data_IF_964148169418
#
_entry.id   IF_964148169418
#
_cell.length_a   1.000
_cell.length_b   1.000
_cell.length_c   1.000
_cell.angle_alpha   90.00
_cell.angle_beta   90.00
_cell.angle_gamma   90.00
#
_symmetry.space_group_name_H-M   'P 1'
#
loop_
_entity.id
_entity.type
_entity.pdbx_description
1 polymer ?
#
# COMPACT_ATOMS: atom_id res chain seq x y z
N UNK A 1 -35.92 7.24 15.34
CA UNK A 1 -34.76 6.48 14.86
C UNK A 1 -34.18 7.58 14.21
N UNK A 2 -33.45 8.85 14.49
CA UNK A 2 -32.36 8.52 14.12
C UNK A 2 -31.48 10.11 13.56
N UNK A 3 -32.03 10.85 13.79
CA UNK A 3 -31.92 12.35 13.46
C UNK A 3 -30.32 12.35 14.46
N UNK A 4 -29.76 12.04 15.87
CA UNK A 4 -28.46 11.69 16.19
C UNK A 4 -27.71 10.65 15.84
N UNK A 5 -28.12 9.98 15.12
CA UNK A 5 -27.40 9.20 14.49
C UNK A 5 -26.52 9.51 12.66
N UNK A 6 -27.88 10.39 12.08
CA UNK A 6 -27.28 11.29 10.93
C UNK A 6 -26.38 12.48 11.35
N UNK A 7 -26.51 13.01 12.54
CA UNK A 7 -25.47 14.10 12.88
C UNK A 7 -24.15 13.61 13.62
N UNK A 8 -24.02 12.45 14.16
CA UNK A 8 -22.83 12.06 14.23
C UNK A 8 -22.09 11.07 13.00
N UNK A 9 -22.83 10.35 12.23
CA UNK A 9 -22.16 9.98 11.25
C UNK A 9 -21.51 11.29 10.40
N UNK A 10 -22.02 12.70 10.40
CA UNK A 10 -21.64 13.77 9.21
C UNK A 10 -20.22 14.44 10.24
N UNK A 11 -20.79 14.53 11.48
CA UNK A 11 -19.06 14.91 11.95
C UNK A 11 -18.07 14.11 11.69
N UNK A 12 -18.29 12.61 12.06
CA UNK A 12 -17.02 11.79 11.84
C UNK A 12 -16.83 11.77 10.56
N UNK A 13 -17.82 11.74 9.10
CA UNK A 13 -16.81 12.46 8.31
C UNK A 13 -16.11 13.69 8.02
N UNK A 14 -16.82 14.33 8.87
CA UNK A 14 -15.71 15.52 8.54
C UNK A 14 -14.66 15.91 9.25
N UNK A 15 -14.45 15.23 10.59
CA UNK A 15 -13.24 14.73 11.13
C UNK A 15 -12.41 13.81 10.21
N UNK A 16 -12.86 12.54 9.52
CA UNK A 16 -11.82 12.06 8.63
C UNK A 16 -11.13 13.03 8.08
N UNK A 17 -12.46 14.08 6.91
CA UNK A 17 -11.65 14.60 5.70
C UNK A 17 -10.84 15.29 6.32
N UNK A 18 -10.86 15.68 7.61
CA UNK A 18 -10.13 17.11 8.08
C UNK A 18 -8.82 16.21 8.82
N UNK A 19 -8.60 14.78 9.18
CA UNK A 19 -7.52 13.75 9.34
C UNK A 19 -6.52 14.41 8.37
N UNK A 20 -7.24 13.96 7.45
CA UNK A 20 -6.52 13.49 5.30
C UNK A 20 -5.94 14.55 5.53
N UNK A 21 -6.29 16.31 5.58
CA UNK A 21 -5.88 17.22 5.21
C UNK A 21 -4.73 18.13 6.10
N UNK A 22 -5.32 17.64 7.20
CA UNK A 22 -4.09 17.91 8.33
C UNK A 22 -2.90 17.37 8.80
N UNK A 23 -3.58 15.98 8.92
CA UNK A 23 -2.69 14.90 8.95
C UNK A 23 -1.65 14.20 7.83
N UNK A 24 -0.88 13.28 8.00
CA UNK A 24 0.44 12.85 7.17
C UNK A 24 -0.60 11.34 6.50
N UNK A 25 -0.08 10.70 6.02
CA UNK A 25 -0.51 9.36 5.39
C UNK A 25 -1.79 8.95 6.78
N UNK A 26 -2.74 8.20 6.04
CA UNK A 26 -3.70 8.01 6.95
C UNK A 26 -4.50 7.23 6.78
N UNK A 27 -5.11 5.97 7.35
CA UNK A 27 -5.64 4.81 7.26
C UNK A 27 -7.23 4.92 8.10
N UNK A 28 -8.05 4.98 7.22
CA UNK A 28 -9.49 4.86 7.32
C UNK A 28 -10.31 3.67 8.06
N UNK A 29 -9.95 3.31 9.35
CA UNK A 29 -10.19 1.98 9.75
C UNK A 29 -12.29 1.79 10.02
N UNK A 30 -12.39 2.82 8.92
CA UNK A 30 -14.27 2.75 9.79
C UNK A 30 -14.85 1.41 9.17
N UNK A 31 -15.91 0.84 9.85
CA UNK A 31 -17.04 -0.09 9.42
C UNK A 31 -17.23 0.28 8.34
N UNK A 32 -17.99 -0.92 7.91
CA UNK A 32 -19.01 -0.99 6.25
C UNK A 32 -19.97 -0.20 6.68
N UNK A 33 -20.42 0.41 5.37
CA UNK A 33 -21.02 1.78 5.47
C UNK A 33 -20.97 3.03 6.13
N UNK A 34 -20.10 3.57 6.88
CA UNK A 34 -19.90 4.48 7.60
C UNK A 34 -19.27 5.67 6.28
N UNK A 35 -19.13 5.01 5.59
CA UNK A 35 -18.94 6.16 3.90
C UNK A 35 -18.29 6.87 3.59
N UNK A 36 -16.85 5.89 4.00
CA UNK A 36 -15.01 5.76 3.73
C UNK A 36 -14.88 6.71 2.10
N UNK A 37 -16.16 6.10 1.18
CA UNK A 37 -15.64 6.68 -0.29
C UNK A 37 -16.20 7.90 -0.43
N UNK A 38 -17.49 8.52 0.30
CA UNK A 38 -17.35 9.42 0.30
C UNK A 38 -16.58 10.70 1.18
N UNK A 39 -15.78 9.79 2.25
CA UNK A 39 -15.01 11.12 2.91
C UNK A 39 -13.65 10.82 1.91
N UNK A 40 -13.11 9.72 1.29
CA UNK A 40 -12.40 10.35 0.34
C UNK A 40 -12.37 11.13 -0.98
N UNK A 41 -13.75 10.95 -1.53
CA UNK A 41 -13.93 11.70 -2.66
C UNK A 41 -13.94 13.14 -1.51
N UNK A 42 -14.66 13.81 -0.60
CA UNK A 42 -14.17 14.32 -0.17
C UNK A 42 -12.71 15.22 0.22
N UNK A 43 -12.15 14.44 0.92
CA UNK A 43 -10.50 14.75 0.81
C UNK A 43 -10.09 14.82 -0.95
N UNK A 44 -10.30 14.57 -1.41
CA UNK A 44 -9.65 14.26 -3.14
C UNK A 44 -9.52 16.21 -3.14
N UNK A 45 -11.03 16.66 -3.68
CA UNK A 45 -11.59 17.67 -3.68
C UNK A 45 -10.96 18.94 -2.87
N UNK A 46 -11.15 18.69 -1.54
CA UNK A 46 -10.21 19.74 -0.73
C UNK A 46 -8.89 19.75 -0.78
N UNK A 47 -7.97 18.65 -0.50
CA UNK A 47 -6.54 18.51 -1.15
C UNK A 47 -6.24 19.17 -2.52
N UNK A 48 -7.16 19.17 -3.55
CA UNK A 48 -6.76 19.49 -4.73
C UNK A 48 -6.98 21.19 -4.80
N UNK A 49 -8.15 21.83 -3.92
CA UNK A 49 -8.47 23.28 -3.89
C UNK A 49 -7.52 23.86 -2.77
N UNK A 50 -7.11 23.17 -1.60
CA UNK A 50 -5.93 23.72 -1.16
C UNK A 50 -5.06 23.34 -1.56
N UNK A 51 -4.94 23.16 -2.75
CA UNK A 51 -3.16 23.01 -3.15
C UNK A 51 -2.49 22.08 -2.59
N UNK A 52 -2.97 21.15 -2.10
CA UNK A 52 -2.11 19.63 -1.15
C UNK A 52 -1.88 18.41 -2.29
N UNK A 53 -2.67 18.64 -2.72
CA UNK A 53 -2.00 17.76 -3.98
C UNK A 53 -2.82 17.86 -5.37
N UNK A 54 -2.20 18.03 -5.99
CA UNK A 54 -2.60 17.99 -7.61
C UNK A 54 -3.26 16.92 -8.54
N UNK A 55 -3.16 15.97 -7.99
CA UNK A 55 -3.25 14.76 -9.03
C UNK A 55 -3.59 13.79 -8.19
N UNK A 56 -4.29 13.27 -7.91
CA UNK A 56 -4.85 12.45 -7.03
C UNK A 56 -5.23 10.86 -7.89
N UNK A 57 -4.88 9.74 -7.54
CA UNK A 57 -5.36 7.74 -8.31
C UNK A 57 -6.36 7.86 -6.73
N UNK A 58 -7.64 7.58 -7.17
CA UNK A 58 -8.35 6.39 -6.48
C UNK A 58 -8.66 5.19 -6.89
N UNK A 59 -8.01 3.69 -6.18
CA UNK A 59 -7.92 2.78 -6.18
C UNK A 59 -8.87 2.38 -5.68
N UNK A 60 -10.02 1.30 -6.52
CA UNK A 60 -11.16 1.40 -6.08
C UNK A 60 -11.07 -0.84 -6.40
N UNK A 61 -12.23 -1.33 -5.84
CA UNK A 61 -12.36 -2.54 -6.66
C UNK A 61 -13.11 -2.47 -8.05
N UNK A 62 -12.57 -3.29 -8.63
CA UNK A 62 -13.34 -3.28 -10.00
C UNK A 62 -14.75 -2.87 -10.15
N UNK A 63 -15.78 -3.72 -9.53
CA UNK A 63 -16.83 -3.69 -9.39
C UNK A 63 -17.71 -2.59 -9.52
N UNK A 64 -16.63 -1.78 -8.24
CA UNK A 64 -17.23 -0.82 -7.72
C UNK A 64 -16.29 0.93 -8.45
N UNK A 65 -16.11 0.90 -9.67
CA UNK A 65 -15.40 1.99 -10.42
C UNK A 65 -16.36 2.60 -10.99
N UNK A 66 -17.26 1.97 -11.53
CA UNK A 66 -18.98 2.63 -12.15
C UNK A 66 -19.39 3.66 -11.36
N UNK A 67 -19.74 2.83 -9.96
CA UNK A 67 -20.38 3.34 -8.85
C UNK A 67 -19.53 4.52 -8.38
N UNK A 68 -18.27 4.17 -8.00
CA UNK A 68 -17.58 5.63 -7.56
C UNK A 68 -17.45 6.61 -8.57
N UNK A 69 -17.38 6.86 -9.82
CA UNK A 69 -17.23 7.68 -10.79
C UNK A 69 -18.91 8.64 -10.74
N UNK A 70 -20.01 7.65 -10.51
CA UNK A 70 -21.47 8.46 -10.59
C UNK A 70 -21.70 9.11 -8.99
N UNK A 71 -20.88 8.42 -8.03
CA UNK A 71 -21.20 8.98 -6.76
C UNK A 71 -20.12 10.49 -6.75
N UNK A 72 -19.02 10.25 -7.22
CA UNK A 72 -18.37 11.01 -7.27
C UNK A 72 -18.74 12.63 -8.41
N UNK A 73 -19.18 12.16 -9.02
CA UNK A 73 -19.90 13.66 -10.24
C UNK A 73 -21.39 13.64 -9.19
N UNK A 74 -21.53 13.21 -8.69
CA UNK A 74 -23.07 13.75 -7.45
C UNK A 74 -22.72 14.64 -6.70
N UNK A 75 -21.30 14.64 -6.06
CA UNK A 75 -21.17 14.98 -5.23
C UNK A 75 -20.28 16.36 -5.83
N UNK A 76 -19.93 16.42 -6.73
CA UNK A 76 -19.01 17.52 -7.73
C UNK A 76 -19.52 17.32 -8.88
N UNK A 77 -19.96 17.99 -9.26
CA UNK A 77 -20.79 17.67 -10.89
C UNK A 77 -19.78 18.40 -12.24
N UNK A 78 -18.93 19.90 -11.59
CA UNK A 78 -18.11 20.10 -12.28
C UNK A 78 -16.67 19.16 -12.08
N UNK A 79 -16.17 18.43 -11.64
CA UNK A 79 -14.94 17.75 -11.47
C UNK A 79 -15.07 17.09 -12.67
N UNK A 80 -13.38 17.16 -12.98
CA UNK A 80 -13.01 16.53 -14.46
C UNK A 80 -12.20 15.41 -14.01
N UNK A 81 -13.03 14.12 -14.09
CA UNK A 81 -12.74 12.56 -13.67
C UNK A 81 -12.42 11.99 -14.86
N UNK A 82 -11.21 11.52 -14.74
CA UNK A 82 -10.53 9.72 -15.64
C UNK A 82 -10.93 9.04 -15.15
N UNK A 83 -12.01 8.12 -15.81
CA UNK A 83 -12.16 6.49 -15.32
C UNK A 83 -11.48 5.84 -16.49
N UNK A 84 -10.95 4.50 -15.44
CA UNK A 84 -9.87 3.63 -16.24
C UNK A 84 -11.13 2.65 -16.77
N UNK A 85 -11.01 2.33 -18.18
CA UNK A 85 -11.87 1.02 -18.32
C UNK A 85 -10.64 -0.33 -18.43
N UNK A 86 -11.26 -1.42 -18.75
CA UNK A 86 -10.22 -2.62 -19.55
C UNK A 86 -10.11 -2.67 -19.98
N UNK A 87 -10.48 -1.91 -21.82
CA UNK A 87 -9.53 -1.49 -22.78
C UNK A 87 -8.74 -0.69 -22.57
N UNK A 88 -8.67 -0.26 -21.47
CA UNK A 88 -7.57 1.17 -21.50
C UNK A 88 -5.93 0.68 -21.24
N UNK A 89 -6.36 -0.93 -20.39
CA UNK A 89 -5.15 -1.40 -19.87
C UNK A 89 -4.61 -2.91 -21.09
N UNK A 90 -5.66 -2.35 -22.08
CA UNK A 90 -4.94 -3.60 -23.10
C UNK A 90 -3.38 -3.32 -23.53
N UNK A 91 -2.60 -4.37 -24.35
CA UNK A 91 -1.43 -4.20 -24.48
C UNK A 91 -0.84 -2.74 -25.48
N UNK A 92 -2.03 -2.67 -26.35
CA UNK A 92 -1.97 -1.48 -27.34
C UNK A 92 -2.61 -0.15 -26.73
N UNK A 93 -3.07 -0.11 -25.78
CA UNK A 93 -3.68 1.55 -25.25
C UNK A 93 -3.20 1.57 -24.30
N UNK A 94 -2.27 0.91 -23.17
CA UNK A 94 -2.31 1.05 -22.29
C UNK A 94 -1.20 2.08 -22.13
N UNK A 95 0.04 2.33 -22.93
CA UNK A 95 0.49 3.18 -23.21
C UNK A 95 -0.26 4.81 -23.48
N UNK A 96 -0.73 4.62 -24.47
CA UNK A 96 -2.03 6.31 -24.59
C UNK A 96 -2.90 6.24 -23.69
N UNK A 97 -3.13 5.43 -22.67
CA UNK A 97 -4.11 5.86 -20.81
C UNK A 97 -3.05 6.05 -20.17
N UNK A 98 -1.99 5.71 -20.27
CA UNK A 98 -0.85 6.16 -19.26
C UNK A 98 0.08 7.56 -19.38
N UNK A 99 0.05 8.04 -20.58
CA UNK A 99 0.31 9.03 -21.32
C UNK A 99 -0.63 10.16 -20.95
N UNK A 100 -1.95 9.97 -21.22
CA UNK A 100 -3.38 10.73 -21.17
C UNK A 100 -3.48 11.43 -19.09
N UNK A 101 -2.37 10.55 -18.54
CA UNK A 101 -2.43 10.82 -17.31
C UNK A 101 -1.62 11.61 -17.17
N UNK A 102 -0.48 11.18 -17.62
CA UNK A 102 0.88 12.18 -17.42
C UNK A 102 0.41 13.51 -18.00
N UNK A 103 -0.07 13.73 -18.71
CA UNK A 103 -0.12 15.11 -19.73
C UNK A 103 -1.59 15.28 -19.21
N UNK A 104 -2.61 15.07 -19.08
CA UNK A 104 -4.09 15.77 -18.55
C UNK A 104 -3.84 16.38 -17.14
N UNK A 105 -5.05 17.50 -17.08
CA UNK A 105 -5.26 17.74 -15.63
C UNK A 105 -6.85 17.25 -15.23
N UNK A 106 -6.45 15.93 -14.43
CA UNK A 106 -7.85 15.72 -13.93
C UNK A 106 -7.64 15.93 -12.44
N UNK A 107 -9.10 15.73 -11.69
CA UNK A 107 -9.05 16.25 -10.49
C UNK A 107 -9.05 14.50 -9.71
N UNK A 108 -9.22 13.79 -10.56
CA UNK A 108 -9.27 12.57 -9.85
C UNK A 108 -9.10 11.49 -11.26
N UNK A 109 -8.24 10.09 -11.00
CA UNK A 109 -8.05 9.28 -11.60
C UNK A 109 -8.73 7.91 -10.54
N UNK A 110 -9.69 7.55 -11.34
CA UNK A 110 -10.76 6.17 -10.66
C UNK A 110 -10.31 5.02 -11.67
N UNK A 111 -9.48 4.00 -10.44
CA UNK A 111 -8.83 2.58 -11.47
C UNK A 111 -9.26 1.39 -10.83
N UNK A 112 -9.09 0.41 -10.95
CA UNK A 112 -8.90 -0.70 -10.10
C UNK A 112 -7.71 -1.36 -9.33
N UNK A 113 -7.67 -2.04 -8.68
CA UNK A 113 -6.36 -2.57 -7.71
C UNK A 113 -5.61 -3.10 -9.29
N UNK A 114 -6.33 -4.28 -9.44
CA UNK A 114 -5.48 -4.88 -10.90
C UNK A 114 -5.05 -3.57 -12.29
N UNK A 115 -5.33 -2.59 -12.51
CA UNK A 115 -5.28 -1.73 -13.56
C UNK A 115 -3.58 -1.02 -12.31
N UNK A 116 -3.82 -0.46 -11.78
CA UNK A 116 -3.03 0.13 -10.91
C UNK A 116 -1.73 -0.69 -10.60
N UNK A 117 -1.77 -1.54 -10.62
CA UNK A 117 -0.90 -2.76 -10.19
C UNK A 117 0.04 -2.98 -12.12
N UNK A 118 -0.69 -2.40 -13.18
CA UNK A 118 -0.03 -2.71 -14.37
C UNK A 118 0.64 -1.25 -14.49
N UNK A 119 0.48 -0.09 -13.98
CA UNK A 119 1.51 1.46 -13.94
C UNK A 119 2.52 0.58 -13.66
N UNK A 120 3.79 0.69 -14.41
CA UNK A 120 5.17 -0.25 -13.53
C UNK A 120 5.72 1.38 -12.58
N UNK A 121 6.36 0.64 -11.88
CA UNK A 121 7.55 2.00 -11.32
C UNK A 121 8.75 1.55 -12.01
N UNK A 122 9.66 2.82 -11.47
CA UNK A 122 11.05 2.98 -12.54
C UNK A 122 12.06 1.66 -11.84
N UNK A 123 12.45 1.00 -12.64
CA UNK A 123 13.44 0.22 -12.41
C UNK A 123 15.02 0.41 -11.52
N UNK A 124 14.93 1.45 -11.64
CA UNK A 124 16.04 2.12 -10.56
C UNK A 124 15.88 1.94 -9.03
N UNK A 125 14.32 2.29 -8.86
CA UNK A 125 13.60 1.82 -7.42
C UNK A 125 13.78 0.71 -6.95
N UNK A 126 13.18 -0.06 -7.85
CA UNK A 126 13.23 -2.11 -7.63
C UNK A 126 14.60 -2.37 -7.24
N UNK A 127 15.77 -1.91 -7.84
CA UNK A 127 16.52 -2.21 -7.87
C UNK A 127 17.04 -2.16 -6.44
N UNK A 128 17.29 -0.40 -5.93
CA UNK A 128 17.24 -0.34 -4.79
C UNK A 128 16.78 -0.87 -3.79
N UNK A 129 15.31 -1.34 -3.60
CA UNK A 129 14.88 -1.86 -2.50
C UNK A 129 15.03 -3.09 -3.08
N UNK A 130 15.27 -3.97 -3.69
CA UNK A 130 16.15 -5.36 -3.81
C UNK A 130 17.81 -5.44 -2.84
N UNK A 131 17.95 -4.49 -3.33
CA UNK A 131 19.73 -4.16 -2.39
C UNK A 131 19.58 -4.10 -1.25
N UNK A 132 18.87 -3.16 -0.87
CA UNK A 132 18.40 -2.71 0.50
C UNK A 132 17.70 -4.13 0.97
N UNK A 133 17.07 -4.92 0.87
CA UNK A 133 16.66 -6.02 1.55
C UNK A 133 17.93 -7.08 1.43
N UNK A 134 18.35 -7.44 0.34
CA UNK A 134 19.81 -8.41 0.37
C UNK A 134 20.52 -7.69 1.62
N UNK A 135 20.79 -6.38 1.44
CA UNK A 135 21.91 -6.32 2.59
C UNK A 135 21.51 -6.30 3.84
N UNK A 136 20.25 -6.06 4.42
CA UNK A 136 19.27 -6.65 5.49
C UNK A 136 19.77 -7.92 5.89
N UNK A 137 19.22 -8.65 5.03
CA UNK A 137 18.96 -10.43 5.38
C UNK A 137 20.90 -10.84 5.10
N UNK A 138 21.68 -10.20 4.61
CA UNK A 138 23.41 -10.63 4.29
C UNK A 138 23.51 -10.32 6.08
N UNK A 139 23.54 -8.85 6.34
CA UNK A 139 23.39 -8.54 8.14
C UNK A 139 23.13 -9.64 9.00
N UNK A 140 21.54 -9.77 8.77
CA UNK A 140 21.06 -10.74 9.57
C UNK A 140 22.03 -12.23 9.85
N UNK A 141 22.01 -12.88 8.66
CA UNK A 141 22.36 -14.29 8.28
C UNK A 141 24.17 -14.30 9.09
N UNK A 142 25.24 -12.40 8.76
CA UNK A 142 26.66 -12.98 9.96
C UNK A 142 26.35 -12.72 10.95
N UNK A 143 25.28 -11.77 11.67
CA UNK A 143 24.66 -12.17 13.23
C UNK A 143 24.71 -13.11 13.63
N UNK A 144 23.99 -14.17 12.98
CA UNK A 144 23.34 -15.26 13.48
C UNK A 144 24.36 -16.07 13.36
N UNK A 145 24.88 -16.15 12.44
CA UNK A 145 26.58 -17.40 12.23
C UNK A 145 27.29 -16.88 13.55
N UNK A 146 27.74 -15.85 13.91
CA UNK A 146 28.38 -14.96 15.25
C UNK A 146 27.86 -15.74 16.46
N UNK A 147 26.71 -15.62 16.32
CA UNK A 147 26.03 -16.44 17.67
C UNK A 147 25.81 -17.48 17.80
N UNK A 148 26.08 -18.40 17.23
CA UNK A 148 25.83 -19.52 17.08
C UNK A 148 24.07 -20.24 16.66
N UNK A 149 23.63 -19.33 15.94
CA UNK A 149 22.04 -19.34 15.88
C UNK A 149 21.77 -20.78 15.49
N UNK A 150 20.30 -21.15 15.14
CA UNK A 150 20.05 -22.41 14.48
C UNK A 150 20.11 -22.44 12.56
N UNK A 151 20.77 -23.20 12.85
CA UNK A 151 21.18 -23.90 11.26
C UNK A 151 20.14 -23.78 10.54
N UNK A 152 18.82 -23.87 10.81
CA UNK A 152 17.24 -24.35 9.72
C UNK A 152 17.35 -22.83 9.27
N UNK A 153 17.08 -21.63 10.46
CA UNK A 153 17.05 -19.96 10.40
C UNK A 153 17.58 -19.81 9.50
N UNK A 154 19.13 -19.89 9.54
CA UNK A 154 20.23 -19.61 8.41
C UNK A 154 19.63 -20.32 7.48
N UNK A 155 19.43 -21.35 6.94
CA UNK A 155 19.03 -22.23 5.60
C UNK A 155 18.20 -21.10 5.39
N UNK A 156 17.20 -20.65 5.69
CA UNK A 156 15.92 -19.87 5.15
C UNK A 156 16.02 -18.83 4.93
N UNK A 157 17.07 -17.70 5.64
CA UNK A 157 17.33 -16.90 5.25
C UNK A 157 18.65 -16.56 3.95
N UNK A 158 19.00 -17.63 3.94
CA UNK A 158 20.29 -18.19 2.52
C UNK A 158 19.45 -18.34 0.91
N UNK A 159 18.19 -19.12 1.57
CA UNK A 159 17.31 -19.41 0.42
C UNK A 159 16.40 -18.15 0.60
N UNK A 160 16.03 -17.57 0.81
CA UNK A 160 15.22 -15.83 0.45
C UNK A 160 16.23 -14.99 0.04
N UNK A 161 17.50 -14.52 0.31
CA UNK A 161 18.53 -14.25 0.12
C UNK A 161 18.70 -14.24 -1.67
N UNK A 162 18.78 -15.84 -1.88
CA UNK A 162 19.25 -16.16 -3.37
C UNK A 162 18.02 -15.54 -3.62
N UNK A 163 16.28 -16.08 -3.58
CA UNK A 163 15.38 -15.81 -4.34
C UNK A 163 15.85 -13.80 -4.80
N UNK A 164 15.63 -13.31 -3.71
CA UNK A 164 16.08 -11.86 -4.09
C UNK A 164 17.15 -11.33 -4.79
N UNK A 165 18.50 -12.14 -5.14
CA UNK A 165 19.12 -11.85 -6.02
C UNK A 165 18.87 -12.30 -7.54
N UNK A 166 18.04 -13.80 -7.38
CA UNK A 166 17.55 -13.92 -9.02
C UNK A 166 16.49 -13.10 -9.40
N UNK A 167 15.64 -12.54 -8.58
CA UNK A 167 14.84 -11.31 -8.82
C UNK A 167 15.85 -9.83 -9.23
N UNK A 168 16.70 -9.69 -8.46
CA UNK A 168 17.48 -8.71 -9.44
C UNK A 168 18.60 -9.09 -10.87
N UNK A 169 18.41 -9.78 -11.01
CA UNK A 169 19.48 -10.53 -12.24
C UNK A 169 18.30 -10.66 -13.63
N UNK A 170 16.84 -11.21 -13.02
CA UNK A 170 15.53 -10.81 -13.71
C UNK A 170 15.18 -9.38 -14.63
N UNK A 171 15.09 -8.05 -13.01
CA UNK A 171 15.20 -6.86 -13.48
C UNK A 171 15.87 -6.65 -14.54
N UNK A 172 17.40 -6.31 -14.59
CA UNK A 172 18.26 -5.91 -15.76
C UNK A 172 17.96 -6.27 -16.76
N UNK A 173 17.25 -8.02 -17.15
CA UNK A 173 16.74 -8.15 -18.58
C UNK A 173 15.09 -7.70 -18.38
N UNK A 174 14.75 -7.59 -18.13
CA UNK A 174 13.13 -7.31 -18.46
C UNK A 174 13.37 -5.25 -18.67
N UNK A 175 14.20 -4.80 -17.80
CA UNK A 175 14.27 -3.08 -18.07
C UNK A 175 14.39 -2.86 -19.51
N UNK A 176 14.73 -4.06 -20.04
CA UNK A 176 15.24 -3.33 -21.60
C UNK A 176 13.89 -3.73 -22.65
N UNK A 177 13.29 -4.42 -22.40
CA UNK A 177 11.56 -4.25 -22.96
C UNK A 177 10.36 -3.52 -22.73
N UNK A 178 10.31 -2.79 -21.86
CA UNK A 178 9.24 -1.82 -21.22
C UNK A 178 9.88 -0.60 -21.74
N UNK A 179 9.47 0.53 -22.26
CA UNK A 179 9.10 1.49 -23.19
C UNK A 179 7.53 2.09 -22.62
N UNK A 180 7.10 1.66 -21.18
CA UNK A 180 6.56 2.39 -20.19
C UNK A 180 6.56 3.30 -19.44
N UNK A 181 5.39 4.82 -19.49
CA UNK A 181 5.66 5.57 -18.72
C UNK A 181 5.54 5.18 -17.24
N UNK A 182 6.60 5.30 -16.30
CA UNK A 182 6.22 4.87 -14.93
C UNK A 182 5.80 5.67 -13.96
N UNK A 183 5.00 5.01 -12.74
CA UNK A 183 4.32 5.80 -11.69
C UNK A 183 4.92 7.24 -11.64
N UNK A 184 6.89 7.50 -11.30
CA UNK A 184 6.82 8.60 -11.31
C UNK A 184 6.93 9.60 -12.24
N UNK A 185 6.65 9.47 -13.53
CA UNK A 185 6.62 10.18 -14.51
C UNK A 185 5.13 10.73 -14.39
N UNK A 186 4.23 9.88 -14.20
CA UNK A 186 2.63 10.64 -14.09
C UNK A 186 2.30 11.86 -13.45
N UNK A 187 3.12 12.41 -12.64
CA UNK A 187 3.02 13.58 -11.92
C UNK A 187 1.58 12.98 -10.51
N UNK A 188 1.14 12.03 -10.86
CA UNK A 188 0.30 12.03 -9.37
C UNK A 188 1.18 11.89 -8.17
N UNK A 189 0.88 12.35 -7.45
CA UNK A 189 1.15 13.59 -5.72
C UNK A 189 0.03 12.55 -4.66
N UNK A 190 -1.05 12.23 -5.66
CA UNK A 190 -1.88 11.33 -4.16
C UNK A 190 -2.21 9.95 -4.36
N UNK A 191 -2.94 9.17 -3.80
CA UNK A 191 -3.03 7.88 -3.67
C UNK A 191 -4.19 7.34 -2.37
N UNK A 192 -5.46 7.33 -2.80
CA UNK A 192 -6.18 7.00 -2.06
C UNK A 192 -7.07 5.70 -2.35
N UNK A 193 -6.87 4.35 -1.46
CA UNK A 193 -7.10 3.01 -1.97
C UNK A 193 -8.21 2.57 -1.08
N UNK A 194 -9.34 2.17 -1.77
CA UNK A 194 -10.56 1.43 -1.13
C UNK A 194 -9.85 0.13 -1.22
N UNK A 195 -10.27 -0.60 0.15
CA UNK A 195 -10.23 -1.85 0.33
C UNK A 195 -8.66 -2.15 0.59
N UNK A 196 -8.25 -1.18 1.28
CA UNK A 196 -6.97 -1.42 1.25
C UNK A 196 -5.91 -2.89 2.15
N UNK A 197 -6.67 -3.72 2.87
CA UNK A 197 -6.62 -4.98 3.57
C UNK A 197 -6.28 -6.14 1.83
N UNK A 198 -6.12 -5.51 0.80
CA UNK A 198 -6.50 -6.25 -0.23
C UNK A 198 -4.62 -6.56 -0.29
N UNK A 199 -3.87 -5.63 0.22
CA UNK A 199 -2.13 -5.27 0.11
C UNK A 199 -1.80 -5.55 1.60
N UNK A 200 -2.29 -6.54 2.44
CA UNK A 200 -2.06 -6.93 3.89
C UNK A 200 -0.97 -8.05 3.40
N UNK A 201 -0.46 -8.50 2.09
CA UNK A 201 0.46 -10.09 2.01
C UNK A 201 1.99 -9.21 1.68
N UNK A 202 2.46 -8.46 2.12
CA UNK A 202 3.82 -7.77 2.13
C UNK A 202 5.10 -9.06 2.51
N UNK A 203 5.89 -8.94 2.25
CA UNK A 203 7.19 -10.17 2.82
C UNK A 203 7.60 -9.34 4.01
N UNK A 204 7.57 -9.91 5.22
CA UNK A 204 8.34 -9.97 6.41
C UNK A 204 9.37 -10.54 6.47
N UNK A 205 10.42 -10.10 6.81
CA UNK A 205 11.92 -10.40 7.24
C UNK A 205 11.62 -10.39 9.22
N UNK A 206 12.36 -11.82 9.50
CA UNK A 206 12.20 -11.81 10.69
C UNK A 206 12.77 -12.98 11.36
N UNK A 207 13.58 -12.69 12.48
CA UNK A 207 14.45 -14.14 13.11
C UNK A 207 13.30 -14.71 13.96
N UNK A 208 12.06 -14.28 13.91
CA UNK A 208 11.08 -14.95 14.94
C UNK A 208 10.62 -16.92 14.06
N UNK A 209 10.61 -17.83 14.52
CA UNK A 209 10.21 -18.66 14.27
C UNK A 209 9.01 -19.37 14.92
N UNK A 210 7.91 -19.58 13.98
CA UNK A 210 6.59 -20.09 14.00
C UNK A 210 5.79 -19.01 14.73
N UNK A 211 6.08 -17.51 14.39
CA UNK A 211 5.23 -16.68 14.42
C UNK A 211 4.06 -16.40 13.02
N UNK A 212 2.56 -16.55 13.39
CA UNK A 212 1.33 -16.27 12.62
C UNK A 212 1.92 -15.52 11.91
N UNK A 213 1.39 -15.32 10.64
CA UNK A 213 1.10 -14.48 9.74
C UNK A 213 2.40 -13.92 9.01
N UNK A 214 3.55 -14.23 9.45
CA UNK A 214 4.82 -14.25 9.02
C UNK A 214 4.92 -14.78 7.67
N UNK A 215 4.53 -13.89 6.31
CA UNK A 215 5.27 -14.19 4.95
C UNK A 215 6.63 -14.14 4.64
N UNK A 216 7.47 -14.60 4.20
CA UNK A 216 8.40 -14.85 3.72
C UNK A 216 8.28 -14.76 2.02
N UNK A 217 7.31 -14.46 1.63
CA UNK A 217 7.00 -14.69 0.20
C UNK A 217 5.72 -13.56 0.30
N UNK A 218 5.83 -12.35 0.11
CA UNK A 218 4.79 -11.28 -0.26
C UNK A 218 4.15 -11.51 -1.94
N UNK A 219 3.44 -10.74 -1.94
CA UNK A 219 2.23 -10.76 -3.23
C UNK A 219 3.10 -9.73 -3.66
N UNK A 220 3.14 -9.91 -5.51
CA UNK A 220 3.81 -8.79 -6.49
C UNK A 220 2.80 -7.40 -6.05
N UNK A 221 1.97 -7.62 -5.91
CA UNK A 221 1.03 -6.14 -6.08
C UNK A 221 1.02 -5.83 -4.77
N UNK A 222 1.36 -6.37 -3.36
CA UNK A 222 1.65 -5.71 -2.58
C UNK A 222 3.19 -4.67 -2.52
N UNK A 223 4.39 -5.58 -2.72
CA UNK A 223 5.76 -5.33 -3.06
C UNK A 223 5.32 -3.44 -4.35
N UNK A 224 4.67 -4.25 -5.20
CA UNK A 224 4.38 -2.66 -5.90
C UNK A 224 3.77 -1.38 -5.28
N UNK A 225 2.61 -1.83 -4.61
CA UNK A 225 2.24 -0.81 -3.82
C UNK A 225 3.01 -0.12 -2.81
N UNK A 226 4.02 -0.75 -2.31
CA UNK A 226 4.94 -0.03 -1.13
C UNK A 226 5.83 0.79 -1.90
N UNK A 227 5.77 0.32 -2.95
CA UNK A 227 7.63 1.16 -3.76
C UNK A 227 6.62 2.48 -4.47
N UNK A 228 5.14 2.42 -4.65
CA UNK A 228 4.24 3.30 -5.14
C UNK A 228 4.24 4.58 -3.91
N UNK A 229 4.18 3.55 -2.76
CA UNK A 229 3.82 4.58 -1.37
C UNK A 229 5.19 5.27 -0.77
N UNK A 230 6.29 4.81 -0.89
CA UNK A 230 7.41 5.16 -0.37
C UNK A 230 7.75 6.21 -1.25
N UNK A 231 7.60 6.42 -3.03
CA UNK A 231 8.20 7.25 -3.31
C UNK A 231 6.61 8.57 -3.34
N UNK A 232 5.44 8.28 -3.05
CA UNK A 232 4.45 9.19 -2.32
C UNK A 232 5.05 10.02 -1.00
N UNK A 233 5.57 9.40 -0.54
CA UNK A 233 5.92 9.55 0.79
C UNK A 233 7.20 10.50 0.72
N UNK A 234 8.38 10.38 -0.06
CA UNK A 234 9.34 10.93 -0.14
C UNK A 234 9.21 12.34 -1.23
N UNK A 235 7.93 12.45 -2.12
CA UNK A 235 7.92 13.47 -3.09
C UNK A 235 6.99 14.86 -2.20
N UNK A 236 6.59 14.25 -0.84
CA UNK A 236 5.41 14.84 -0.07
C UNK A 236 5.29 14.62 1.46
N UNK A 237 6.54 14.80 1.65
CA UNK A 237 7.81 15.13 3.47
C UNK A 237 6.08 13.86 4.40
N UNK A 238 6.03 13.15 3.83
CA UNK A 238 5.22 11.82 4.77
C UNK A 238 3.67 12.05 4.40
N UNK A 239 3.05 12.59 3.29
CA UNK A 239 1.85 12.60 2.83
C UNK A 239 1.41 11.79 1.58
N UNK A 240 -0.30 12.00 1.15
CA UNK A 240 -0.20 11.61 -0.15
C UNK A 240 -0.55 10.73 0.15
N UNK A 241 -1.14 9.81 0.87
CA UNK A 241 -1.09 8.52 1.07
C UNK A 241 -2.74 7.74 1.93
N UNK A 242 -3.92 8.13 1.35
CA UNK A 242 -5.01 7.68 2.48
C UNK A 242 -5.74 5.92 1.66
N UNK A 243 -5.46 5.36 2.83
CA UNK A 243 -5.80 3.84 2.78
C UNK A 243 -7.41 3.64 3.68
N UNK A 244 -8.43 2.64 3.06
CA UNK A 244 -9.11 2.63 3.73
C UNK A 244 -9.71 1.23 3.64
N UNK A 245 -10.69 0.93 4.55
CA UNK A 245 -10.78 -0.70 4.82
C UNK A 245 -11.42 -0.68 6.32
N UNK A 246 -12.74 -1.58 5.92
CA UNK A 246 -13.54 -1.84 7.04
C UNK A 246 -12.71 -3.12 8.16
N UNK A 247 -11.62 -3.86 7.64
CA UNK A 247 -11.50 -4.69 8.01
C UNK A 247 -9.50 -4.62 8.32
N UNK A 248 -8.78 -3.62 9.26
CA UNK A 248 -7.38 -3.14 8.77
C UNK A 248 -6.82 -4.44 9.74
N UNK A 249 -7.38 -5.07 10.17
CA UNK A 249 -6.39 -6.25 11.04
C UNK A 249 -7.87 -7.09 10.67
N UNK A 250 -8.13 -8.75 10.25
CA UNK A 250 -8.14 -10.03 10.04
C UNK A 250 -7.74 -11.36 10.69
N UNK A 251 -6.53 -11.24 10.49
CA UNK A 251 -6.26 -12.84 10.98
C UNK A 251 -4.70 -12.45 12.17
N UNK A 252 -3.95 -11.54 11.77
CA UNK A 252 -3.00 -11.62 12.66
C UNK A 252 -2.44 -9.78 12.72
N UNK A 253 -1.37 -9.90 13.91
CA UNK A 253 -0.94 -8.30 14.02
C UNK A 253 0.00 -8.09 13.06
N UNK A 254 0.38 -8.55 12.00
CA UNK A 254 1.57 -8.88 11.56
C UNK A 254 0.57 -7.74 10.22
N UNK A 255 -1.12 -7.99 9.84
CA UNK A 255 -1.30 -6.56 9.15
C UNK A 255 -1.01 -5.62 9.23
N UNK A 256 -1.29 -5.46 11.12
CA UNK A 256 -1.50 -4.01 11.37
C UNK A 256 0.41 -3.48 11.10
N UNK A 257 1.29 -3.95 11.33
CA UNK A 257 2.63 -3.95 10.81
C UNK A 257 2.75 -3.16 9.19
N UNK A 258 2.57 -4.37 8.36
CA UNK A 258 2.44 -3.94 7.08
C UNK A 258 1.51 -2.28 7.12
N UNK A 259 0.59 -2.12 7.45
CA UNK A 259 -0.44 -1.31 7.38
C UNK A 259 0.49 0.18 7.64
N UNK A 260 1.00 -0.05 8.75
CA UNK A 260 2.28 1.20 9.37
C UNK A 260 3.45 1.14 8.28
N UNK A 261 3.84 0.11 7.53
CA UNK A 261 5.08 0.13 6.76
C UNK A 261 4.74 0.89 5.52
N UNK A 262 3.14 1.15 4.81
CA UNK A 262 2.86 1.66 3.75
C UNK A 262 3.07 3.29 4.10
N UNK A 263 2.63 3.08 5.59
CA UNK A 263 1.61 4.95 6.07
C UNK A 263 3.15 5.70 6.25
N UNK A 264 3.74 5.10 7.46
CA UNK A 264 4.69 5.58 8.61
C UNK A 264 6.00 4.92 8.47
N UNK A 265 6.53 4.25 7.24
CA UNK A 265 7.56 3.93 7.65
C UNK A 265 8.69 4.66 7.66
N UNK A 266 9.29 6.02 7.92
CA UNK A 266 10.21 6.82 8.30
C UNK A 266 10.16 6.97 9.55
N UNK A 267 8.89 7.47 10.13
CA UNK A 267 8.30 7.07 11.67
C UNK A 267 8.89 5.88 12.37
N UNK A 268 8.68 4.74 11.62
CA UNK A 268 8.96 3.40 12.27
C UNK A 268 10.75 3.55 12.13
N UNK A 269 11.20 3.98 11.51
CA UNK A 269 13.28 4.25 11.02
C UNK A 269 13.53 4.83 12.05
N UNK A 270 12.82 6.51 11.97
CA UNK A 270 13.37 6.90 13.40
C UNK A 270 13.25 6.59 15.26
N UNK A 271 11.99 5.85 15.11
CA UNK A 271 11.76 5.06 16.17
C UNK A 271 12.89 3.96 16.29
N UNK A 272 13.50 3.49 15.15
CA UNK A 272 13.71 2.36 15.67
C UNK A 272 13.62 0.99 16.05
N UNK A 273 12.32 0.92 15.36
CA UNK A 273 11.24 -0.31 15.26
C UNK A 273 10.82 -0.93 13.90
N UNK A 274 11.64 0.22 12.75
CA UNK A 274 11.29 -0.66 11.57
C UNK A 274 11.11 -1.91 10.90
N UNK A 275 12.05 -2.86 11.88
CA UNK A 275 12.14 -4.04 11.41
C UNK A 275 11.06 -5.02 12.77
N UNK A 276 10.40 -5.80 11.71
CA UNK A 276 9.22 -6.82 12.31
C UNK A 276 9.71 -7.20 13.84
N UNK A 277 10.89 -7.68 14.36
CA UNK A 277 11.22 -8.52 15.63
C UNK A 277 10.90 -6.90 16.51
N UNK A 278 11.89 -5.92 16.23
CA UNK A 278 11.46 -4.80 17.02
C UNK A 278 10.43 -4.17 17.74
N UNK A 279 9.40 -4.50 16.11
CA UNK A 279 7.89 -3.70 16.41
C UNK A 279 7.69 -4.35 17.62
N UNK A 280 7.47 -6.17 17.01
CA UNK A 280 6.79 -6.95 17.66
C UNK A 280 7.31 -6.95 19.36
N UNK A 281 8.48 -6.95 19.51
CA UNK A 281 8.57 -6.49 21.18
C UNK A 281 8.55 -5.06 21.60
N UNK A 282 7.98 -4.29 21.02
CA UNK A 282 7.05 -3.04 21.68
C UNK A 282 5.81 -3.18 21.54
N UNK A 283 5.08 -3.63 20.38
CA UNK A 283 3.53 -3.81 20.56
C UNK A 283 2.74 -5.27 20.49
N UNK A 284 4.10 -6.10 20.72
CA UNK A 284 3.00 -7.57 20.85
C UNK A 284 3.61 -8.00 21.88
N UNK A 285 2.62 -8.86 22.52
CA UNK A 285 3.22 -10.15 23.28
C UNK A 285 2.73 -11.43 22.35
N UNK A 286 3.76 -12.52 22.73
CA UNK A 286 3.75 -13.77 22.78
C UNK A 286 3.18 -14.75 23.82
N UNK A 287 1.90 -15.12 23.00
CA UNK A 287 1.45 -16.14 23.63
C UNK A 287 1.64 -17.58 22.82
N UNK A 288 1.59 -18.51 23.72
CA UNK A 288 1.49 -19.80 23.30
C UNK A 288 0.15 -20.37 23.58
N UNK A 289 -0.74 -21.09 22.83
CA UNK A 289 -1.79 -21.71 22.93
C UNK A 289 -2.02 -22.82 22.13
N UNK A 290 -2.46 -24.07 23.00
CA UNK A 290 -2.33 -25.27 22.14
C UNK A 290 -3.96 -24.82 21.31
N UNK A 291 -3.93 -24.97 20.10
CA UNK A 291 -5.11 -25.29 18.95
C UNK A 291 -5.04 -26.52 18.98
N UNK A 292 -6.61 -27.27 18.99
CA UNK A 292 -7.16 -28.58 19.24
C UNK A 292 -7.42 -28.31 17.90
N UNK A 293 -6.94 -29.13 16.84
CA UNK A 293 -7.63 -29.31 14.95
C UNK A 293 -8.67 -30.32 15.31
N UNK A 294 -9.90 -29.54 14.87
CA UNK A 294 -11.33 -30.57 14.79
C UNK A 294 -11.28 -31.35 13.83
N UNK A 295 -10.18 -31.44 12.85
CA UNK A 295 -9.96 -32.54 12.33
C UNK A 295 -9.93 -33.76 12.51
N UNK A 296 -9.66 -33.98 14.04
CA UNK A 296 -9.62 -35.53 14.58
C UNK A 296 -10.94 -35.77 15.55
N UNK A 297 -11.88 -35.02 15.25
CA UNK A 297 -12.90 -35.19 15.84
C UNK A 297 -13.77 -36.08 15.21
#
# INVERSE_FOLDING_TARGET
LSLVGSEMCIRDRKNAVARILLGGNTLLAHCVGAGKSFEMMAACMEQKRLGLANKTIMVVPKPLIGQTASEFLRLYPSANILVATERDFEKSRRKQFVSRIATGDYDCIIMSHSQFEKIPISAERKERMLNEQINEISYAIDEMKERNGERWTVKQMESQKKKLEEQLKSLSDESRKDDLITFEELGVDSIMVDEAHNFKNLAIFSKMNNVSGISSSGAKKSTDMQLKCQYLSEINDGRGIVFATGTPISNTMCEMYVMQLYLQKAALEEMGIYHFDSWAANFGEVTTALELSLIHI
#
